data_IF_721239260035
#
_entry.id   IF_721239260035
#
_cell.length_a   1.000
_cell.length_b   1.000
_cell.length_c   1.000
_cell.angle_alpha   90.00
_cell.angle_beta   90.00
_cell.angle_gamma   90.00
#
_symmetry.space_group_name_H-M   'P 1'
#
loop_
_entity.id
_entity.type
_entity.pdbx_description
1 polymer ?
#
# COMPACT_ATOMS: atom_id res chain seq x y z
N UNK A 1 -1.05 6.71 8.14
CA UNK A 1 -1.90 8.26 8.83
C UNK A 1 -3.16 7.97 7.83
N UNK A 2 -3.29 9.29 8.11
CA UNK A 2 -5.02 9.69 6.70
C UNK A 2 -4.55 9.50 4.98
N UNK A 3 -5.33 8.89 4.39
CA UNK A 3 -4.71 9.06 3.13
C UNK A 3 -3.88 8.00 2.28
N UNK A 4 -3.37 6.36 3.68
CA UNK A 4 -2.41 5.41 3.11
C UNK A 4 -3.66 4.27 3.06
N UNK A 5 -4.44 4.17 2.04
CA UNK A 5 -4.96 3.29 1.59
C UNK A 5 -4.57 2.65 0.08
N UNK A 6 -5.58 1.47 0.52
CA UNK A 6 -4.64 0.20 -0.51
C UNK A 6 -5.66 -0.16 -1.34
N UNK A 7 -7.25 0.23 -1.21
CA UNK A 7 -8.50 0.04 -1.97
C UNK A 7 -8.95 1.65 -1.95
N UNK A 8 -9.51 1.62 -2.99
CA UNK A 8 -10.72 2.86 -3.78
C UNK A 8 -11.17 2.72 -4.59
N UNK A 9 -12.85 2.38 -3.64
CA UNK A 9 -14.14 1.77 -4.79
C UNK A 9 -14.23 3.01 -5.84
N UNK A 10 -13.98 1.96 -7.22
CA UNK A 10 -14.46 2.84 -8.33
C UNK A 10 -16.02 3.41 -8.87
N UNK A 11 -17.23 3.06 -7.93
CA UNK A 11 -17.92 4.26 -7.73
C UNK A 11 -18.06 5.70 -6.90
N UNK A 12 -17.04 5.42 -6.45
CA UNK A 12 -16.54 6.77 -5.64
C UNK A 12 -15.56 7.93 -6.41
N UNK A 13 -16.35 9.19 -6.43
CA UNK A 13 -15.74 10.20 -7.76
C UNK A 13 -14.74 10.45 -6.18
N UNK A 14 -13.79 10.48 -7.34
CA UNK A 14 -12.15 11.53 -7.07
C UNK A 14 -11.77 10.61 -5.08
N UNK A 15 -12.23 9.67 -5.22
CA UNK A 15 -11.51 8.93 -3.96
C UNK A 15 -10.45 9.32 -3.94
N UNK A 16 -9.23 9.14 -4.13
CA UNK A 16 -8.05 9.09 -3.99
C UNK A 16 -7.46 10.48 -3.41
N UNK A 17 -8.41 11.47 -4.24
CA UNK A 17 -8.09 13.18 -3.71
C UNK A 17 -8.44 13.49 -2.39
N UNK A 18 -9.82 13.13 -2.46
CA UNK A 18 -10.63 13.28 -1.22
C UNK A 18 -10.33 11.88 -0.01
N UNK A 19 -8.97 11.57 -0.06
CA UNK A 19 -8.92 10.45 0.90
C UNK A 19 -9.91 9.37 1.28
N UNK A 20 -10.78 8.80 0.65
CA UNK A 20 -11.72 7.90 0.68
C UNK A 20 -11.23 6.64 -0.12
N UNK A 21 -10.89 5.86 0.93
CA UNK A 21 -10.17 4.71 1.07
C UNK A 21 -10.16 4.15 2.04
N UNK A 22 -9.89 2.59 1.37
CA UNK A 22 -10.41 1.83 2.97
C UNK A 22 -8.36 0.65 2.84
N UNK A 23 -7.52 0.60 3.94
CA UNK A 23 -6.59 -0.12 4.62
C UNK A 23 -6.83 -1.50 5.08
N UNK A 24 -7.36 -2.79 3.59
CA UNK A 24 -7.35 -3.62 3.76
C UNK A 24 -6.59 -4.51 3.32
N UNK A 25 -5.28 -4.12 2.60
CA UNK A 25 -4.13 -5.31 2.37
C UNK A 25 -2.55 -4.78 3.00
N UNK A 26 -2.64 -6.08 3.69
CA UNK A 26 -1.14 -5.95 4.63
C UNK A 26 -0.39 -7.00 4.29
N UNK A 27 0.92 -6.16 4.46
CA UNK A 27 2.06 -7.42 4.81
C UNK A 27 2.24 -7.18 6.57
N UNK A 28 2.34 -8.79 7.13
CA UNK A 28 2.91 -9.19 8.07
C UNK A 28 4.35 -9.73 8.29
N UNK A 29 5.15 -9.62 9.07
CA UNK A 29 6.16 -10.15 9.13
C UNK A 29 6.46 -11.01 10.87
N UNK A 30 6.95 -12.29 10.67
CA UNK A 30 7.46 -13.00 11.82
C UNK A 30 9.13 -11.75 12.86
N UNK A 31 9.07 -12.45 13.65
CA UNK A 31 10.13 -11.11 14.13
C UNK A 31 11.31 -11.30 13.74
N UNK A 32 12.04 -12.15 13.37
CA UNK A 32 13.07 -12.37 12.65
C UNK A 32 13.41 -11.56 11.55
N UNK A 33 12.36 -11.34 10.91
CA UNK A 33 11.98 -10.81 9.48
C UNK A 33 11.69 -8.47 9.75
N UNK A 34 10.19 -8.87 10.80
CA UNK A 34 10.36 -7.77 11.17
C UNK A 34 11.79 -6.79 11.43
N UNK A 35 12.61 -7.21 12.31
CA UNK A 35 13.91 -6.76 12.31
C UNK A 35 14.73 -5.97 11.50
N UNK A 36 14.42 -6.91 10.59
CA UNK A 36 14.94 -6.28 8.94
C UNK A 36 14.13 -5.17 8.08
N UNK A 37 13.23 -4.60 8.89
CA UNK A 37 12.27 -3.90 8.03
C UNK A 37 12.99 -3.01 7.80
N UNK A 38 13.41 -2.21 6.50
CA UNK A 38 13.59 -0.57 6.61
C UNK A 38 12.64 0.19 5.90
N UNK A 39 11.80 -0.56 5.10
CA UNK A 39 10.87 0.66 4.78
C UNK A 39 9.04 -0.01 4.13
N UNK A 40 8.21 1.01 4.07
CA UNK A 40 6.81 0.29 3.83
C UNK A 40 6.38 1.36 3.22
N UNK A 41 5.39 1.21 1.76
CA UNK A 41 4.74 2.33 1.27
C UNK A 41 4.13 1.70 0.58
N UNK A 42 2.60 2.91 -0.15
CA UNK A 42 1.78 2.43 -0.87
C UNK A 42 2.19 3.18 -2.10
N UNK A 43 1.76 2.30 -3.10
CA UNK A 43 2.16 2.93 -4.56
C UNK A 43 1.38 3.07 -5.17
N UNK A 44 0.88 4.34 -5.61
CA UNK A 44 -0.70 4.79 -5.91
C UNK A 44 -0.74 4.96 -7.61
N UNK A 45 0.84 5.41 -7.65
CA UNK A 45 0.94 5.23 -9.74
C UNK A 45 0.09 4.61 -10.20
N UNK A 46 -0.08 3.04 -10.04
CA UNK A 46 -0.98 2.03 -10.73
C UNK A 46 -2.19 2.14 -10.48
N UNK A 47 -2.73 3.00 -9.68
CA UNK A 47 -4.25 3.13 -9.00
C UNK A 47 -4.50 4.30 -10.05
N UNK A 48 -3.88 5.24 -9.83
CA UNK A 48 -4.03 6.38 -11.62
C UNK A 48 -4.29 5.91 -12.43
N UNK A 49 -3.70 4.99 -13.01
CA UNK A 49 -3.73 4.13 -14.40
C UNK A 49 -4.81 4.35 -15.49
N UNK A 50 -5.14 4.16 -16.94
CA UNK A 50 -6.22 3.91 -17.54
C UNK A 50 -6.77 2.37 -16.71
N UNK A 51 -7.88 2.10 -16.82
CA UNK A 51 -8.26 0.85 -16.09
C UNK A 51 -7.79 0.77 -15.08
N UNK A 52 -7.41 0.97 -14.21
CA UNK A 52 -6.70 0.41 -13.36
C UNK A 52 -7.32 -0.70 -12.14
N UNK A 53 -6.77 -1.54 -11.25
CA UNK A 53 -7.56 -2.20 -9.99
C UNK A 53 -8.04 -1.50 -8.85
N UNK A 54 -8.91 -1.48 -8.36
CA UNK A 54 -9.61 -0.90 -7.52
C UNK A 54 -8.62 -0.85 -5.83
N UNK A 55 -7.51 -1.66 -6.07
CA UNK A 55 -6.66 -1.68 -5.31
C UNK A 55 -5.16 -1.33 -5.77
N UNK A 56 -4.37 -1.05 -4.54
CA UNK A 56 -3.13 -0.49 -5.23
C UNK A 56 -2.19 -1.19 -4.58
N UNK A 57 -0.73 -1.25 -4.89
CA UNK A 57 0.18 -2.13 -4.49
C UNK A 57 0.50 -1.27 -2.90
N UNK A 58 0.52 -2.53 -1.89
CA UNK A 58 1.54 -2.45 -0.72
C UNK A 58 2.80 -2.45 -0.60
N UNK A 59 3.73 -2.36 -0.79
CA UNK A 59 5.61 -2.53 -0.85
C UNK A 59 5.90 -2.39 0.69
N UNK A 60 7.00 -3.19 1.15
CA UNK A 60 7.84 -3.54 2.06
C UNK A 60 9.09 -4.06 1.67
N UNK A 61 10.18 -3.26 1.96
CA UNK A 61 11.72 -3.53 1.81
C UNK A 61 12.27 -4.38 2.75
N UNK A 62 13.17 -4.47 3.02
CA UNK A 62 14.15 -5.76 4.05
C UNK A 62 15.44 -5.94 3.34
N UNK A 63 16.23 -5.79 4.90
CA UNK A 63 17.79 -5.61 4.87
C UNK A 63 17.79 -7.00 4.79
N UNK A 64 18.05 -7.78 3.61
CA UNK A 64 18.21 -9.17 3.66
C UNK A 64 19.70 -9.91 3.89
N UNK A 65 20.43 -9.19 3.23
CA UNK A 65 21.91 -9.41 3.78
C UNK A 65 22.19 -10.00 5.42
N UNK A 66 23.25 -11.32 4.83
CA UNK A 66 24.01 -12.21 6.18
C UNK A 66 24.83 -11.06 6.69
N UNK A 67 24.74 -10.53 7.87
CA UNK A 67 25.70 -9.70 9.17
C UNK A 67 26.57 -11.45 9.01
#
# INVERSE_FOLDING_TARGET
>A
GPGQYTYYDYRAKNAIDEGKGWRIDHILATRPLESRSVDAWIDLAPRRAERPSDHTPLLAAFDVRRS
#
